data_IF_351662285776
#
_entry.id   IF_351662285776
#
_cell.length_a   1.000
_cell.length_b   1.000
_cell.length_c   1.000
_cell.angle_alpha   90.00
_cell.angle_beta   90.00
_cell.angle_gamma   90.00
#
_symmetry.space_group_name_H-M   'P 1'
#
loop_
_entity.id
_entity.type
_entity.pdbx_description
1 polymer ?
#
# COMPACT_ATOMS: atom_id res chain seq x y z
N UNK A 1 16.72 22.09 -10.09
CA UNK A 1 17.40 21.10 -9.48
C UNK A 1 18.81 21.38 -9.23
N UNK A 2 19.70 21.84 -9.69
CA UNK A 2 21.12 21.94 -9.39
C UNK A 2 21.24 23.50 -8.51
N UNK A 3 20.10 24.19 -8.61
CA UNK A 3 20.19 25.46 -6.97
C UNK A 3 19.88 24.82 -5.70
N UNK A 4 18.88 23.98 -5.92
CA UNK A 4 18.12 22.92 -4.53
C UNK A 4 19.13 22.48 -4.14
N UNK A 5 20.33 21.63 -5.10
CA UNK A 5 21.23 21.00 -4.27
C UNK A 5 22.37 21.22 -3.75
N UNK A 6 22.24 22.68 -4.50
CA UNK A 6 23.62 23.56 -4.14
C UNK A 6 23.14 24.59 -2.08
N UNK A 7 22.14 24.57 -2.04
CA UNK A 7 21.56 24.92 -0.90
C UNK A 7 22.31 23.84 0.15
N UNK A 8 22.62 25.23 1.54
CA UNK A 8 23.29 24.26 2.60
C UNK A 8 22.58 23.29 3.38
N UNK A 9 21.31 23.98 3.64
CA UNK A 9 19.96 23.13 4.14
C UNK A 9 19.94 21.89 3.65
N UNK A 10 19.87 22.26 2.38
CA UNK A 10 19.57 20.63 1.66
C UNK A 10 20.85 19.50 1.40
N UNK A 11 22.37 20.38 1.49
CA UNK A 11 23.36 19.29 1.50
C UNK A 11 23.54 18.75 3.44
N UNK A 12 23.20 19.74 4.42
CA UNK A 12 23.34 18.56 5.60
C UNK A 12 22.03 17.71 5.60
N UNK A 13 21.03 18.43 5.20
CA UNK A 13 19.33 16.94 5.53
C UNK A 13 20.53 15.34 4.50
N UNK A 14 21.02 16.00 3.21
CA UNK A 14 21.34 14.50 2.44
C UNK A 14 22.79 13.93 3.18
N UNK A 15 23.48 14.40 3.85
CA UNK A 15 24.28 14.02 4.77
C UNK A 15 23.69 13.45 6.00
N UNK A 16 22.88 14.05 6.67
CA UNK A 16 21.98 13.77 7.75
C UNK A 16 21.30 12.18 7.37
N UNK A 17 20.96 11.95 6.37
CA UNK A 17 19.95 10.89 5.66
C UNK A 17 21.19 9.54 5.54
N UNK A 18 22.45 9.82 4.93
CA UNK A 18 23.68 8.85 4.83
C UNK A 18 23.99 8.47 6.46
N UNK A 19 23.87 9.43 8.05
CA UNK A 19 24.22 9.18 8.81
C UNK A 19 23.10 8.20 9.45
N UNK A 20 22.27 8.32 9.24
CA UNK A 20 20.96 8.13 9.68
C UNK A 20 20.48 6.79 8.99
N UNK A 21 21.49 6.09 8.33
CA UNK A 21 21.15 4.80 7.25
C UNK A 21 20.93 3.22 8.64
N UNK A 22 21.75 3.40 9.32
CA UNK A 22 21.75 2.10 10.49
C UNK A 22 20.29 1.81 11.25
N UNK A 23 19.69 3.43 11.52
CA UNK A 23 18.74 3.58 12.33
C UNK A 23 17.82 3.07 11.53
N UNK A 24 17.13 3.51 10.44
CA UNK A 24 16.64 3.37 9.35
C UNK A 24 16.44 2.16 8.87
N UNK A 25 17.82 1.54 9.05
CA UNK A 25 17.71 -0.06 8.73
C UNK A 25 17.28 -0.83 9.57
N UNK A 26 17.27 -0.74 11.07
CA UNK A 26 17.19 -1.11 12.20
C UNK A 26 15.45 -1.05 12.55
N UNK A 27 14.71 0.17 12.13
CA UNK A 27 13.54 0.29 12.41
C UNK A 27 12.95 0.09 10.77
N UNK A 28 13.25 -0.52 9.96
CA UNK A 28 12.85 -0.75 8.84
C UNK A 28 12.34 -2.43 8.98
N UNK A 29 13.74 -3.20 9.73
CA UNK A 29 14.05 -4.65 10.00
C UNK A 29 12.65 -4.77 10.85
N UNK A 30 12.69 -3.77 12.01
CA UNK A 30 11.36 -3.76 13.22
C UNK A 30 10.09 -4.05 12.83
N UNK A 31 9.72 -2.76 11.50
CA UNK A 31 8.89 -2.77 11.34
C UNK A 31 7.83 -4.65 10.23
N UNK A 32 8.83 -4.60 9.64
CA UNK A 32 8.63 -5.34 8.48
C UNK A 32 8.21 -6.94 9.09
N UNK A 33 8.73 -7.07 11.31
CA UNK A 33 8.27 -8.13 11.25
C UNK A 33 6.87 -8.04 11.97
N UNK A 34 6.33 -6.92 11.49
CA UNK A 34 4.79 -6.51 12.47
C UNK A 34 4.18 -7.15 11.54
N UNK A 35 2.85 -7.94 11.70
CA UNK A 35 2.11 -8.52 10.59
C UNK A 35 1.17 -6.97 10.43
N UNK A 36 0.74 -6.72 8.96
CA UNK A 36 -0.29 -5.98 9.09
C UNK A 36 -1.07 -6.40 7.30
N UNK A 37 -1.81 -7.15 7.17
CA UNK A 37 -2.43 -7.91 5.80
C UNK A 37 -3.93 -6.34 6.27
N UNK A 38 -4.17 -6.26 4.82
CA UNK A 38 -5.12 -5.51 4.45
C UNK A 38 -6.12 -5.30 5.58
N UNK A 39 -6.74 -3.99 6.54
CA UNK A 39 -7.95 -4.10 6.83
C UNK A 39 -7.44 -4.17 8.26
N UNK A 40 -5.69 -5.13 8.82
CA UNK A 40 -5.43 -5.31 10.09
C UNK A 40 -4.24 -4.74 10.34
N UNK A 41 -4.40 -3.58 9.94
CA UNK A 41 -2.59 -2.88 10.29
C UNK A 41 -2.35 -2.04 11.56
N UNK A 42 -3.26 -1.96 12.21
CA UNK A 42 -3.38 -1.17 13.65
C UNK A 42 -1.87 -1.52 14.33
N UNK A 43 -1.14 -2.32 14.59
CA UNK A 43 -0.40 -2.64 15.45
C UNK A 43 0.93 -2.29 14.57
N UNK A 44 0.91 -2.19 13.35
CA UNK A 44 2.27 -1.80 12.39
C UNK A 44 1.95 0.15 12.44
N UNK A 45 0.54 0.20 12.38
CA UNK A 45 0.07 1.77 12.66
C UNK A 45 0.61 2.76 13.82
N UNK A 46 0.43 1.86 15.08
CA UNK A 46 0.90 2.21 16.07
C UNK A 46 2.21 2.41 16.31
N UNK A 47 2.91 1.54 16.00
CA UNK A 47 4.75 1.51 16.14
C UNK A 47 4.82 2.61 15.18
N UNK A 48 4.14 3.11 13.58
CA UNK A 48 4.91 4.40 13.02
C UNK A 48 4.25 5.59 13.81
N UNK A 49 3.14 5.45 13.90
CA UNK A 49 2.86 6.58 14.73
C UNK A 49 3.74 7.21 16.25
N UNK A 50 4.16 6.17 16.86
CA UNK A 50 5.72 6.31 17.80
C UNK A 50 6.75 6.84 17.17
N UNK A 51 6.60 6.60 15.77
CA UNK A 51 8.16 6.87 15.66
C UNK A 51 8.29 8.12 15.07
N UNK A 52 6.23 8.58 14.66
CA UNK A 52 6.63 9.83 13.84
C UNK A 52 6.67 10.83 14.89
N UNK A 53 5.85 10.39 16.00
CA UNK A 53 6.29 11.50 17.83
C UNK A 53 7.81 11.69 18.02
N UNK A 54 8.50 10.31 17.72
CA UNK A 54 10.08 10.67 17.88
C UNK A 54 10.67 11.05 17.03
N UNK A 55 10.25 10.94 15.57
CA UNK A 55 10.71 12.07 14.45
C UNK A 55 10.70 13.43 14.80
N UNK A 56 9.68 13.91 15.73
CA UNK A 56 9.60 15.55 15.59
C UNK A 56 8.05 15.87 14.82
N UNK A 57 7.53 14.92 14.39
CA UNK A 57 6.34 15.63 13.15
C UNK A 57 5.30 16.29 14.36
N UNK A 58 4.15 17.58 14.04
CA UNK A 58 3.29 17.92 14.62
C UNK A 58 2.02 16.91 14.46
N UNK A 59 1.01 17.35 15.34
CA UNK A 59 -0.08 16.32 14.48
C UNK A 59 -0.37 15.37 14.35
N UNK A 60 0.67 14.38 15.36
CA UNK A 60 0.58 13.10 14.95
C UNK A 60 -0.13 12.35 15.35
N UNK A 61 -1.61 11.53 14.42
CA UNK A 61 -2.67 10.87 15.05
C UNK A 61 -3.19 9.70 13.86
N UNK A 62 -3.58 8.75 14.20
CA UNK A 62 -4.27 7.83 13.47
C UNK A 62 -5.72 7.58 13.15
N UNK A 63 -6.07 8.16 11.64
CA UNK A 63 -7.26 8.61 11.44
C UNK A 63 -7.90 7.15 11.38
N UNK A 64 -9.48 7.77 11.54
CA UNK A 64 -11.01 6.71 11.26
C UNK A 64 -10.35 5.34 9.97
N UNK A 65 -9.72 5.60 9.61
CA UNK A 65 -9.23 4.49 8.22
C UNK A 65 -8.19 3.75 9.08
N UNK A 66 -7.23 4.27 10.09
CA UNK A 66 -5.94 3.70 9.85
C UNK A 66 -4.55 4.45 9.48
N UNK A 67 -4.98 5.27 8.26
CA UNK A 67 -3.76 5.99 8.42
C UNK A 67 -2.89 6.64 9.46
N UNK A 68 -1.62 6.89 9.51
CA UNK A 68 -0.91 7.42 10.19
C UNK A 68 -0.30 8.64 9.75
N UNK A 69 -0.72 9.54 10.04
CA UNK A 69 -0.39 11.10 9.35
C UNK A 69 0.37 12.04 10.41
N UNK A 70 1.47 12.72 10.34
CA UNK A 70 2.07 13.52 10.60
C UNK A 70 2.69 14.39 10.02
N UNK A 71 2.57 16.04 10.48
CA UNK A 71 2.68 17.15 9.79
C UNK A 71 4.31 17.68 9.95
N UNK A 72 5.37 17.55 9.10
CA UNK A 72 6.09 18.65 9.36
C UNK A 72 5.96 20.41 9.08
N UNK A 73 6.05 21.39 9.77
CA UNK A 73 5.35 22.69 9.77
C UNK A 73 6.18 23.38 8.86
N UNK A 74 6.01 23.86 8.18
CA UNK A 74 6.32 25.07 7.08
C UNK A 74 5.92 26.20 8.01
N UNK A 75 7.12 27.29 7.11
CA UNK A 75 7.04 28.70 7.56
C UNK A 75 5.96 29.47 7.32
N UNK A 76 5.13 29.64 6.64
CA UNK A 76 4.28 30.27 5.66
C UNK A 76 2.87 29.74 5.07
N UNK A 77 2.47 30.23 4.13
CA UNK A 77 1.28 29.87 3.40
C UNK A 77 1.77 29.11 2.09
N UNK A 78 2.89 28.41 2.09
CA UNK A 78 3.35 27.52 0.50
C UNK A 78 2.19 26.80 0.91
N UNK A 79 2.64 25.99 -0.63
CA UNK A 79 1.65 24.67 -0.85
C UNK A 79 2.40 23.63 0.56
N UNK A 80 1.20 22.84 -0.02
CA UNK A 80 0.86 21.41 1.01
C UNK A 80 1.07 20.62 0.13
N UNK A 81 1.88 19.87 0.85
CA UNK A 81 2.15 18.04 0.48
C UNK A 81 2.23 16.87 0.90
N UNK A 82 1.69 16.22 0.50
CA UNK A 82 1.51 14.97 1.20
C UNK A 82 2.96 14.28 0.12
N UNK A 83 3.57 13.35 1.52
CA UNK A 83 4.48 12.14 0.90
C UNK A 83 4.16 10.94 1.44
N UNK A 84 3.72 9.97 1.32
CA UNK A 84 3.23 8.86 1.52
C UNK A 84 4.14 7.41 1.13
N UNK A 85 3.55 6.07 1.94
CA UNK A 85 3.95 5.03 1.73
C UNK A 85 3.13 3.68 2.44
N UNK A 86 2.66 2.73 2.21
CA UNK A 86 1.60 2.03 2.57
C UNK A 86 2.21 0.81 4.15
N UNK A 87 1.18 0.75 4.75
CA UNK A 87 1.78 0.18 5.79
C UNK A 87 1.34 -1.56 5.93
N UNK A 88 0.16 -1.56 4.46
CA UNK A 88 -0.19 -2.87 4.91
C UNK A 88 0.56 -4.01 3.40
N UNK A 89 0.30 -5.30 3.64
CA UNK A 89 1.19 -6.44 2.63
C UNK A 89 -0.25 -7.00 2.53
N UNK A 90 0.23 -8.03 1.27
CA UNK A 90 -0.45 -9.18 1.13
C UNK A 90 -0.31 -10.63 1.39
N UNK A 91 0.56 -10.35 2.57
CA UNK A 91 0.53 -11.36 3.39
C UNK A 91 -0.46 -11.94 4.56
N UNK A 92 -1.13 -13.14 4.50
CA UNK A 92 -1.96 -13.26 5.73
C UNK A 92 -1.29 -13.13 7.27
N UNK A 93 -2.07 -12.85 8.05
CA UNK A 93 -1.22 -12.13 9.51
C UNK A 93 -0.65 -13.94 10.07
N UNK A 94 -1.27 -14.78 9.78
CA UNK A 94 0.05 -16.11 10.30
C UNK A 94 0.93 -16.18 9.61
N UNK A 95 1.55 -15.57 8.48
CA UNK A 95 2.59 -15.64 7.83
C UNK A 95 3.75 -15.30 8.60
N UNK A 96 5.06 -16.54 8.46
CA UNK A 96 6.07 -16.70 9.22
C UNK A 96 6.88 -15.07 9.01
N UNK A 97 6.48 -14.29 9.94
CA UNK A 97 7.97 -12.62 9.07
C UNK A 97 9.34 -13.22 10.01
N UNK A 98 10.20 -14.11 9.87
CA UNK A 98 11.16 -13.91 10.78
C UNK A 98 12.29 -13.60 9.62
N UNK A 99 13.10 -12.79 9.84
CA UNK A 99 13.80 -11.77 9.41
C UNK A 99 14.97 -12.96 9.20
N UNK A 100 15.77 -12.80 8.15
CA UNK A 100 16.56 -13.80 7.12
C UNK A 100 17.32 -12.84 7.03
N UNK A 101 18.73 -13.12 7.56
CA UNK A 101 19.83 -12.22 6.97
C UNK A 101 21.30 -13.19 6.53
N UNK A 102 21.52 -13.07 5.20
CA UNK A 102 22.61 -13.58 4.32
C UNK A 102 23.80 -12.62 3.56
N UNK A 103 24.63 -12.55 4.64
CA UNK A 103 25.91 -11.52 3.89
C UNK A 103 25.15 -9.78 4.42
N UNK A 104 24.96 -9.27 3.37
CA UNK A 104 24.15 -8.16 3.79
C UNK A 104 23.20 -7.99 3.35
N UNK A 105 22.26 -8.98 2.59
CA UNK A 105 20.71 -9.12 2.29
C UNK A 105 19.78 -9.39 3.52
N UNK A 106 18.76 -8.77 3.67
CA UNK A 106 17.75 -9.10 4.35
C UNK A 106 16.82 -9.41 3.77
N UNK A 107 15.95 -10.26 3.95
CA UNK A 107 14.88 -11.30 3.63
C UNK A 107 13.61 -11.16 4.92
N UNK A 108 12.43 -10.57 4.30
CA UNK A 108 11.12 -10.85 5.23
C UNK A 108 9.74 -10.28 4.25
N UNK A 109 8.59 -11.02 4.21
CA UNK A 109 7.63 -11.25 3.85
C UNK A 109 7.27 -9.58 3.88
N UNK A 110 7.12 -8.88 3.21
CA UNK A 110 7.03 -7.14 2.68
C UNK A 110 7.87 -6.38 3.46
N UNK A 111 9.00 -7.20 3.52
CA UNK A 111 10.15 -5.99 3.53
C UNK A 111 10.64 -4.79 2.42
N UNK A 112 9.97 -5.09 0.95
CA UNK A 112 10.57 -4.04 0.43
C UNK A 112 9.04 -3.48 -0.47
N UNK A 113 8.40 -4.29 -0.21
CA UNK A 113 6.72 -3.43 -0.55
C UNK A 113 5.63 -3.61 0.85
N UNK A 114 5.45 -2.31 1.05
CA UNK A 114 6.03 -1.08 1.21
C UNK A 114 7.09 -0.84 2.44
N UNK A 115 6.86 -1.62 3.48
CA UNK A 115 7.81 -1.18 4.95
C UNK A 115 8.98 -0.28 4.58
N UNK A 116 10.00 -0.27 3.67
CA UNK A 116 11.00 0.42 2.80
C UNK A 116 10.61 1.84 3.43
N UNK A 117 9.23 2.08 2.37
CA UNK A 117 8.67 3.24 2.25
C UNK A 117 8.49 3.84 3.33
N UNK A 118 7.85 3.44 4.39
CA UNK A 118 7.46 4.00 5.69
C UNK A 118 9.08 4.41 6.39
N UNK A 119 9.83 3.39 6.41
CA UNK A 119 11.08 3.65 6.74
C UNK A 119 11.95 4.76 6.27
N UNK A 120 11.76 5.11 5.04
CA UNK A 120 12.28 6.54 4.40
C UNK A 120 11.52 7.59 4.34
N UNK A 121 10.25 7.61 4.87
CA UNK A 121 9.34 8.67 5.33
C UNK A 121 9.70 9.09 6.76
N UNK A 122 10.16 8.40 8.26
CA UNK A 122 10.33 8.34 9.11
C UNK A 122 12.00 9.09 9.11
N UNK A 123 13.30 8.69 8.25
CA UNK A 123 14.17 9.04 7.76
C UNK A 123 14.26 10.36 7.31
N UNK A 124 13.36 10.75 6.34
CA UNK A 124 13.00 12.05 5.53
C UNK A 124 12.56 12.98 6.88
N UNK A 125 11.80 12.14 7.61
CA UNK A 125 11.19 13.22 9.05
C UNK A 125 12.29 13.95 9.60
N UNK A 126 12.76 12.70 9.95
CA UNK A 126 14.16 13.16 10.97
C UNK A 126 15.33 14.09 10.50
N UNK A 127 15.10 13.74 9.36
CA UNK A 127 16.40 14.74 8.49
C UNK A 127 15.81 16.55 8.27
N UNK A 128 14.68 16.55 7.69
CA UNK A 128 13.61 17.65 7.91
C UNK A 128 14.42 18.48 9.27
N UNK A 129 13.75 17.47 10.78
CA UNK A 129 13.56 18.33 11.78
C UNK A 129 15.60 18.71 12.40
N UNK A 130 16.22 17.56 12.16
CA UNK A 130 17.78 17.81 12.49
C UNK A 130 18.41 19.13 11.75
N UNK A 131 18.25 19.23 10.66
CA UNK A 131 18.42 20.49 9.84
C UNK A 131 18.00 21.83 9.36
N UNK A 132 17.14 22.02 10.50
CA UNK A 132 16.27 22.85 10.63
C UNK A 132 16.24 23.49 8.90
N UNK A 133 16.10 22.78 7.73
CA UNK A 133 15.30 23.20 6.50
C UNK A 133 13.65 23.49 6.94
N UNK A 134 13.63 24.82 6.43
CA UNK A 134 12.16 25.05 6.46
C UNK A 134 11.84 25.32 5.20
N UNK A 135 11.08 24.94 4.65
CA UNK A 135 9.77 25.87 3.45
C UNK A 135 8.36 26.42 3.95
N UNK A 136 8.18 27.11 3.17
CA UNK A 136 7.12 27.81 3.16
C UNK A 136 5.21 27.01 3.25
N UNK A 137 5.57 25.91 3.23
CA UNK A 137 4.08 24.91 2.74
C UNK A 137 4.50 23.96 4.15
N UNK A 138 3.55 23.66 4.14
CA UNK A 138 3.58 21.83 5.45
C UNK A 138 3.73 20.56 4.03
N UNK A 139 4.67 19.99 4.94
CA UNK A 139 4.58 18.59 4.44
C UNK A 139 3.94 17.68 5.44
N UNK A 140 3.25 16.84 4.74
CA UNK A 140 2.05 15.50 5.70
C UNK A 140 3.25 14.78 4.89
N UNK A 141 3.33 13.58 6.27
CA UNK A 141 3.58 12.57 6.14
C UNK A 141 2.53 11.33 6.20
N UNK A 142 2.37 10.62 5.52
CA UNK A 142 0.85 9.69 5.66
C UNK A 142 1.31 8.16 5.37
N UNK A 143 1.63 7.48 6.54
CA UNK A 143 1.75 5.67 6.28
C UNK A 143 0.00 5.20 6.07
N UNK A 144 -0.46 5.32 4.57
CA UNK A 144 -1.29 4.79 4.94
C UNK A 144 -1.96 3.39 4.45
N UNK A 145 -2.88 3.13 4.63
CA UNK A 145 -3.64 1.79 5.16
C UNK A 145 -4.31 0.98 3.83
N UNK A 146 -4.70 0.03 3.56
CA UNK A 146 -5.24 -0.74 2.55
C UNK A 146 -5.01 -0.74 0.93
N UNK A 147 -3.42 -0.19 1.19
CA UNK A 147 -2.98 0.03 -0.15
C UNK A 147 -3.34 -1.50 -1.06
N UNK A 148 -3.06 -2.72 -0.83
CA UNK A 148 -2.87 -4.16 -1.82
C UNK A 148 -4.56 -4.44 -1.96
N UNK A 149 -3.75 -5.37 -2.96
CA UNK A 149 -5.53 -5.75 -3.09
C UNK A 149 -6.33 -5.58 -2.77
N UNK A 150 -7.74 -6.26 -2.08
CA UNK A 150 -9.13 -5.80 -1.86
C UNK A 150 -9.12 -4.46 -1.07
N UNK A 151 -7.84 -3.96 -0.65
CA UNK A 151 -8.01 -2.68 0.34
C UNK A 151 -8.43 -1.41 -0.56
N UNK A 152 -8.18 -1.78 -1.64
CA UNK A 152 -8.90 -0.59 -2.71
C UNK A 152 -8.04 1.01 -2.71
N UNK A 153 -7.32 1.04 -1.98
CA UNK A 153 -6.45 2.45 -2.21
C UNK A 153 -7.31 3.48 -0.47
N UNK A 154 -7.78 2.41 0.49
CA UNK A 154 -8.77 3.06 1.30
C UNK A 154 -8.40 4.01 1.86
N UNK A 155 -7.27 3.82 2.38
CA UNK A 155 -5.84 4.73 3.19
C UNK A 155 -6.17 6.27 2.39
N UNK A 156 -5.32 5.99 0.98
CA UNK A 156 -4.93 7.14 0.53
C UNK A 156 -6.04 7.61 0.18
N UNK A 157 -7.63 6.95 -0.38
CA UNK A 157 -8.66 7.73 -0.98
C UNK A 157 -9.52 8.67 0.59
N UNK A 158 -9.38 8.03 1.29
CA UNK A 158 -9.98 9.06 2.72
C UNK A 158 -8.61 9.94 3.02
N UNK A 159 -7.52 10.15 3.17
CA UNK A 159 -6.87 11.19 3.46
C UNK A 159 -7.33 12.47 2.31
N UNK A 160 -7.21 12.21 1.26
CA UNK A 160 -8.07 12.77 0.13
C UNK A 160 -9.34 13.04 -0.17
N UNK A 161 -10.02 12.82 0.22
CA UNK A 161 -11.44 13.11 1.02
C UNK A 161 -11.55 13.85 2.09
N UNK A 162 -10.74 13.59 2.80
CA UNK A 162 -10.96 14.19 4.54
C UNK A 162 -10.48 15.97 4.10
N UNK A 163 -11.43 16.30 3.44
CA UNK A 163 -10.92 18.36 3.57
C UNK A 163 -11.29 19.13 4.31
N UNK A 164 -11.72 18.47 5.90
CA UNK A 164 -11.32 18.99 6.67
C UNK A 164 -10.27 19.47 7.64
N UNK A 165 -8.58 18.67 7.11
CA UNK A 165 -7.59 19.12 7.06
C UNK A 165 -7.16 19.81 6.06
N UNK A 166 -7.51 20.60 5.09
CA UNK A 166 -7.19 21.55 3.74
C UNK A 166 -6.91 20.59 2.29
N UNK A 167 -6.74 21.36 1.54
CA UNK A 167 -6.18 20.82 0.82
C UNK A 167 -4.43 20.63 0.19
N UNK A 168 -4.81 19.54 -0.60
CA UNK A 168 -2.79 19.00 -0.87
C UNK A 168 -2.70 19.40 -2.22
N UNK A 169 -1.76 20.46 -2.65
CA UNK A 169 -1.14 21.35 -3.90
C UNK A 169 -0.22 19.81 -4.56
N UNK A 170 0.11 18.88 -3.66
CA UNK A 170 1.26 17.71 -4.62
C UNK A 170 1.00 16.73 -3.71
N UNK A 171 1.82 15.50 -4.43
CA UNK A 171 1.42 14.10 -3.49
C UNK A 171 2.64 13.33 -4.02
N UNK A 172 3.36 12.54 -3.35
CA UNK A 172 4.48 11.83 -4.20
C UNK A 172 4.15 10.83 -2.90
N UNK A 173 3.95 9.19 -4.05
CA UNK A 173 4.16 7.93 -2.97
C UNK A 173 5.40 7.31 -3.11
N UNK A 174 5.94 7.19 -2.35
CA UNK A 174 7.02 6.47 -2.35
C UNK A 174 6.69 4.53 -2.33
N UNK A 175 6.70 3.92 -3.26
CA UNK A 175 6.83 2.83 -3.17
C UNK A 175 7.11 2.35 -5.09
N UNK A 176 8.06 1.24 -4.56
CA UNK A 176 8.55 0.76 -5.95
C UNK A 176 10.67 0.95 -5.61
N UNK A 177 10.81 -0.74 -5.75
CA UNK A 177 12.55 -0.97 -6.11
C UNK A 177 12.85 -0.41 -6.70
N UNK A 178 12.75 0.72 -7.75
CA UNK A 178 13.39 1.19 -9.01
C UNK A 178 13.29 2.95 -8.60
N UNK A 179 14.73 3.32 -7.89
CA UNK A 179 15.20 4.61 -7.50
C UNK A 179 15.32 5.42 -8.52
N UNK A 180 15.27 4.94 -10.01
CA UNK A 180 15.97 5.53 -10.96
C UNK A 180 14.59 6.38 -11.60
N UNK A 181 13.66 6.32 -11.80
CA UNK A 181 12.46 6.69 -12.38
C UNK A 181 11.24 7.11 -11.32
N UNK A 182 11.10 8.06 -12.29
CA UNK A 182 9.24 8.61 -11.84
C UNK A 182 8.08 8.27 -12.04
N UNK A 183 7.25 7.61 -11.75
CA UNK A 183 5.86 7.49 -12.41
C UNK A 183 4.81 8.76 -11.91
N UNK A 184 4.43 9.02 -12.88
CA UNK A 184 3.31 10.25 -13.08
C UNK A 184 2.12 9.90 -13.92
N UNK A 185 1.97 8.73 -14.37
CA UNK A 185 0.87 7.81 -14.90
C UNK A 185 0.39 7.18 -14.59
N UNK A 186 -0.69 6.90 -14.35
CA UNK A 186 -1.48 5.24 -13.89
C UNK A 186 -2.88 5.21 -14.30
N UNK A 187 -3.25 4.30 -14.50
CA UNK A 187 -4.35 3.68 -15.31
C UNK A 187 -5.40 3.30 -13.81
N UNK A 188 -6.81 3.49 -14.02
CA UNK A 188 -7.84 2.87 -13.14
C UNK A 188 -8.01 1.35 -12.99
N UNK A 189 -8.25 1.03 -11.66
CA UNK A 189 -8.61 -0.70 -11.60
C UNK A 189 -10.13 -1.13 -11.23
N UNK A 190 -10.65 -1.67 -12.04
CA UNK A 190 -11.83 -2.29 -11.41
C UNK A 190 -11.75 -3.26 -11.10
N UNK A 191 -12.64 -3.95 -9.81
CA UNK A 191 -12.75 -5.36 -9.51
C UNK A 191 -14.06 -5.79 -9.28
N UNK A 192 -14.73 -7.05 -10.01
CA UNK A 192 -15.92 -7.13 -10.00
C UNK A 192 -15.61 -8.99 -9.58
N UNK A 193 -16.64 -8.98 -8.29
CA UNK A 193 -17.14 -10.44 -7.59
C UNK A 193 -18.52 -11.04 -8.79
N UNK A 194 -18.20 -11.66 -9.56
CA UNK A 194 -19.28 -12.52 -9.96
C UNK A 194 -19.97 -13.81 -9.77
N UNK A 195 -20.66 -14.01 -9.13
CA UNK A 195 -21.44 -15.54 -8.59
C UNK A 195 -22.33 -15.99 -9.05
N UNK A 196 -22.43 -16.80 -9.56
CA UNK A 196 -23.50 -18.27 -10.41
C UNK A 196 -23.79 -18.64 -9.15
N UNK A 197 -25.37 -18.57 -9.09
CA UNK A 197 -26.25 -19.99 -8.36
C UNK A 197 -27.06 -20.76 -9.07
N UNK A 198 -27.42 -21.75 -8.67
CA UNK A 198 -28.06 -22.73 -8.90
C UNK A 198 -28.80 -23.52 -7.82
N UNK A 199 -29.60 -24.42 -7.92
CA UNK A 199 -30.56 -25.57 -6.64
C UNK A 199 -29.50 -26.53 -6.20
N UNK A 200 -28.23 -26.66 -6.93
CA UNK A 200 -27.52 -27.75 -5.97
C UNK A 200 -28.13 -29.20 -6.71
N UNK A 201 -27.44 -30.00 -6.02
CA UNK A 201 -28.10 -31.83 -6.10
C UNK A 201 -26.63 -32.56 -6.29
N UNK A 202 -27.27 -33.96 -6.19
CA UNK A 202 -26.72 -35.21 -6.52
C UNK A 202 -26.03 -35.27 -7.78
N UNK A 203 -25.05 -35.52 -8.22
CA UNK A 203 -24.46 -35.36 -9.22
C UNK A 203 -25.23 -36.48 -10.31
N UNK A 204 -26.16 -37.89 -9.72
CA UNK A 204 -26.54 -38.73 -10.76
C UNK A 204 -27.70 -38.29 -10.80
N UNK A 205 -28.72 -38.39 -9.62
CA UNK A 205 -30.36 -38.01 -9.62
C UNK A 205 -30.91 -36.64 -9.80
N UNK A 206 -29.44 -35.50 -9.67
CA UNK A 206 -29.68 -34.47 -9.71
C UNK A 206 -29.26 -34.44 -11.56
N UNK A 207 -28.81 -34.89 -12.16
CA UNK A 207 -28.00 -34.80 -14.00
C UNK A 207 -29.32 -34.22 -14.36
N UNK A 208 -28.39 -33.08 -15.40
CA UNK A 208 -29.13 -32.34 -16.17
C UNK A 208 -29.69 -30.48 -15.75
N UNK A 209 -30.01 -30.45 -14.04
CA UNK A 209 -30.26 -29.16 -13.36
C UNK A 209 -29.07 -28.43 -13.81
N UNK A 210 -29.00 -27.20 -13.55
CA UNK A 210 -28.01 -26.10 -13.92
C UNK A 210 -26.63 -26.24 -13.35
N UNK A 211 -25.49 -26.37 -13.51
CA UNK A 211 -24.06 -26.05 -12.77
C UNK A 211 -23.72 -24.91 -12.69
N UNK A 212 -23.79 -24.17 -11.42
CA UNK A 212 -22.88 -22.77 -11.86
C UNK A 212 -21.34 -23.13 -11.93
N UNK A 213 -20.40 -23.97 -11.20
CA UNK A 213 -19.15 -24.54 -12.02
C UNK A 213 -18.95 -24.06 -13.52
N UNK A 214 -20.06 -24.74 -14.12
CA UNK A 214 -19.85 -25.22 -15.49
C UNK A 214 -20.33 -23.70 -16.33
N UNK A 215 -20.85 -22.99 -15.60
CA UNK A 215 -21.63 -21.95 -16.13
C UNK A 215 -20.37 -20.80 -16.02
N UNK A 216 -19.82 -20.65 -14.78
CA UNK A 216 -18.29 -20.15 -14.65
C UNK A 216 -17.03 -20.26 -15.69
N UNK A 217 -17.11 -21.55 -16.02
CA UNK A 217 -16.48 -22.18 -16.65
C UNK A 217 -16.20 -21.13 -18.35
N UNK A 218 -17.60 -21.23 -18.57
CA UNK A 218 -17.60 -21.05 -19.89
C UNK A 218 -17.95 -19.40 -19.99
N UNK A 219 -17.80 -18.51 -18.75
CA UNK A 219 -17.85 -17.19 -18.51
C UNK A 219 -16.78 -16.84 -18.69
N UNK A 220 -15.48 -17.93 -18.19
CA UNK A 220 -14.22 -17.77 -18.17
C UNK A 220 -13.18 -17.65 -19.25
N UNK A 221 -13.74 -18.74 -20.25
CA UNK A 221 -13.83 -18.75 -21.67
C UNK A 221 -13.74 -17.57 -22.20
N UNK A 222 -14.94 -16.89 -22.09
CA UNK A 222 -14.94 -15.62 -22.83
C UNK A 222 -14.40 -15.00 -22.43
N UNK A 223 -14.27 -14.58 -21.21
CA UNK A 223 -13.35 -13.75 -20.75
C UNK A 223 -11.97 -13.66 -21.19
N UNK A 224 -11.11 -14.78 -21.25
CA UNK A 224 -9.83 -15.07 -21.75
C UNK A 224 -9.92 -14.87 -23.29
N UNK A 225 -11.06 -14.31 -24.05
CA UNK A 225 -10.73 -14.09 -25.14
C UNK A 225 -10.81 -12.55 -25.68
N UNK A 226 -11.25 -12.08 -24.70
CA UNK A 226 -11.10 -10.48 -24.75
C UNK A 226 -9.51 -10.11 -25.52
N UNK A 227 -10.37 -8.87 -25.78
CA UNK A 227 -9.30 -8.02 -26.84
C UNK A 227 -9.35 -6.87 -25.45
N UNK A 228 -7.41 -6.41 -25.59
CA UNK A 228 -6.92 -5.01 -24.86
C UNK A 228 -6.29 -4.10 -25.53
N UNK A 229 -6.23 -3.09 -26.04
CA UNK A 229 -5.55 -1.89 -26.16
C UNK A 229 -4.68 -2.18 -25.59
N UNK A 230 -3.24 -1.81 -26.65
CA UNK A 230 -1.95 -1.84 -25.82
C UNK A 230 -1.40 -0.32 -25.61
N UNK A 231 -2.36 0.36 -25.76
CA UNK A 231 -2.01 2.10 -25.74
C UNK A 231 -3.23 2.70 -25.49
N UNK A 232 -4.34 3.02 -24.39
CA UNK A 232 -3.57 2.89 -23.23
C UNK A 232 -3.26 1.39 -22.90
N UNK A 233 -2.45 0.81 -22.10
CA UNK A 233 -2.44 -0.54 -21.23
C UNK A 233 -3.25 -0.70 -20.51
N UNK A 234 -4.30 -1.99 -21.13
CA UNK A 234 -5.55 -2.57 -20.57
C UNK A 234 -5.10 -3.64 -20.42
N UNK A 235 -5.28 -4.17 -18.75
CA UNK A 235 -5.29 -5.87 -18.93
C UNK A 235 -6.61 -6.33 -17.80
N UNK A 236 -6.98 -7.30 -18.12
CA UNK A 236 -7.79 -8.42 -17.46
C UNK A 236 -7.11 -9.33 -16.95
N UNK A 237 -7.80 -9.97 -15.46
CA UNK A 237 -7.64 -11.36 -15.23
C UNK A 237 -8.49 -11.74 -14.76
N UNK A 238 -8.57 -12.93 -14.48
CA UNK A 238 -9.82 -14.16 -13.18
C UNK A 238 -8.31 -14.27 -12.10
N UNK A 239 -8.53 -13.66 -11.34
CA UNK A 239 -7.67 -13.64 -10.33
C UNK A 239 -7.65 -14.98 -8.84
N UNK A 240 -9.41 -15.29 -8.74
CA UNK A 240 -9.82 -16.19 -8.07
C UNK A 240 -11.01 -16.59 -8.28
N UNK A 241 -11.15 -17.87 -8.16
CA UNK A 241 -12.29 -18.94 -8.75
C UNK A 241 -12.60 -19.71 -7.16
N UNK A 242 -13.59 -19.64 -6.85
CA UNK A 242 -14.49 -20.58 -5.62
C UNK A 242 -15.62 -21.24 -6.07
N UNK A 243 -16.19 -22.52 -5.49
CA UNK A 243 -17.57 -23.18 -5.76
C UNK A 243 -16.77 -24.39 -5.42
N UNK A 244 -18.02 -25.12 -5.37
CA UNK A 244 -18.84 -26.47 -4.90
C UNK A 244 -18.36 -26.81 -3.51
N UNK A 245 -19.11 -28.40 -3.22
CA UNK A 245 -18.55 -28.73 -2.47
C UNK A 245 -18.22 -30.08 -1.76
N UNK A 246 -18.12 -31.19 -2.71
CA UNK A 246 -17.81 -32.75 -2.91
C UNK A 246 -18.00 -32.82 -4.49
N UNK A 247 -16.82 -33.84 -4.90
CA UNK A 247 -17.13 -34.65 -6.33
C UNK A 247 -18.36 -35.13 -6.77
N UNK A 248 -19.11 -35.47 -5.73
CA UNK A 248 -20.13 -35.85 -6.49
C UNK A 248 -21.60 -34.91 -5.92
N UNK A 249 -21.56 -33.65 -6.35
CA UNK A 249 -22.49 -32.73 -5.72
C UNK A 249 -22.50 -31.51 -6.99
N UNK A 250 -23.69 -31.39 -7.16
CA UNK A 250 -23.32 -30.38 -8.71
C UNK A 250 -23.59 -29.07 -7.77
N UNK A 251 -22.72 -28.11 -7.81
CA UNK A 251 -22.53 -27.05 -6.74
C UNK A 251 -23.89 -26.17 -6.73
N UNK A 252 -24.57 -25.62 -5.63
CA UNK A 252 -25.48 -24.26 -5.26
C UNK A 252 -24.61 -22.72 -5.62
N UNK A 253 -24.03 -22.97 -5.66
CA UNK A 253 -23.11 -21.78 -6.21
C UNK A 253 -21.46 -21.54 -6.76
N UNK A 254 -20.71 -20.88 -7.27
CA UNK A 254 -19.67 -20.70 -7.51
C UNK A 254 -19.71 -18.86 -7.75
N UNK A 255 -18.39 -18.90 -7.50
CA UNK A 255 -17.49 -17.10 -7.68
C UNK A 255 -16.70 -17.48 -8.43
N UNK A 256 -16.47 -16.39 -8.66
CA UNK A 256 -14.92 -15.69 -9.58
C UNK A 256 -14.95 -14.29 -9.21
#
# INVERSE_FOLDING_TARGET
>A
MDKLLKYNGVQEALKFLCEDDERTLKEHLEMCQIPAPSYEEGEKAEYVRKKMVDAGLSDVHIDEVGNVLGTWKGTGNGPRIMVAGHTDTVFPKETDLTLKKEGERYSCPGIGDDTRAVAELLSLARALNATGIHGEGDIVFCANVCEEGLGDLRGIKHAFRDMANGHYDGFVSIDDKNTSGIIYQAVGSERYLVTFHGTGGHSFTGFGIPNPIHAMGRAIAKISDFQTPKNPKTTFSVGVINGGTSVNVIAAECSM
#
